data_IF_905458739678
#
_entry.id   IF_905458739678
#
_cell.length_a   1.000
_cell.length_b   1.000
_cell.length_c   1.000
_cell.angle_alpha   90.00
_cell.angle_beta   90.00
_cell.angle_gamma   90.00
#
_symmetry.space_group_name_H-M   'P 1'
#
loop_
_entity.id
_entity.type
_entity.pdbx_description
1 polymer ?
#
# COMPACT_ATOMS: atom_id res chain seq x y z
N UNK A 1 20.73 16.55 -10.67
CA UNK A 1 20.25 15.89 -10.64
C UNK A 1 18.37 15.89 -10.38
N UNK A 2 18.48 16.19 -12.09
CA UNK A 2 16.74 16.55 -12.19
C UNK A 2 15.71 15.79 -11.49
N UNK A 3 14.50 16.74 -11.18
CA UNK A 3 13.12 15.85 -10.42
C UNK A 3 12.53 14.67 -10.88
N UNK A 4 12.89 14.11 -12.17
CA UNK A 4 12.87 12.90 -12.86
C UNK A 4 13.72 11.96 -12.36
N UNK A 5 14.66 12.25 -12.08
CA UNK A 5 15.26 11.06 -11.35
C UNK A 5 14.73 10.26 -10.26
N UNK A 6 14.18 10.83 -9.36
CA UNK A 6 13.75 10.74 -8.23
C UNK A 6 12.27 10.18 -8.22
N UNK A 7 11.90 10.88 -8.80
CA UNK A 7 10.31 9.99 -9.50
C UNK A 7 10.20 8.52 -10.12
N UNK A 8 11.12 7.75 -10.71
CA UNK A 8 11.72 7.06 -11.59
C UNK A 8 12.38 6.48 -10.74
N UNK A 9 12.89 6.43 -9.31
CA UNK A 9 13.46 5.41 -7.86
C UNK A 9 12.20 5.05 -7.39
N UNK A 10 11.67 6.16 -6.99
CA UNK A 10 10.39 5.62 -5.91
C UNK A 10 9.46 4.89 -6.88
N UNK A 11 9.03 5.30 -8.01
CA UNK A 11 8.32 4.06 -8.62
C UNK A 11 8.78 2.98 -8.64
N UNK A 12 10.45 2.83 -9.04
CA UNK A 12 10.70 1.49 -8.91
C UNK A 12 10.59 0.74 -7.39
N UNK A 13 11.54 1.35 -6.97
CA UNK A 13 11.14 0.86 -5.50
C UNK A 13 10.03 0.14 -4.38
N UNK A 14 8.81 1.58 -5.18
CA UNK A 14 8.09 0.65 -5.11
C UNK A 14 7.06 0.11 -5.42
N UNK A 15 7.83 -0.31 -6.86
CA UNK A 15 7.33 -1.31 -7.45
C UNK A 15 7.85 -2.83 -6.75
N UNK A 16 9.18 -2.82 -6.21
CA UNK A 16 9.69 -3.41 -5.50
C UNK A 16 9.11 -4.03 -4.50
N UNK A 17 8.91 -3.73 -3.45
CA UNK A 17 8.30 -3.27 -2.42
C UNK A 17 7.10 -3.74 -2.47
N UNK A 18 6.40 -3.25 -3.53
CA UNK A 18 4.67 -3.99 -3.91
C UNK A 18 4.99 -5.89 -4.25
N UNK A 19 5.78 -6.12 -4.88
CA UNK A 19 6.31 -6.95 -5.32
C UNK A 19 6.68 -8.25 -3.72
N UNK A 20 7.42 -7.29 -3.28
CA UNK A 20 7.89 -8.52 -2.07
C UNK A 20 6.96 -8.50 -1.11
N UNK A 21 5.88 -7.97 -1.25
CA UNK A 21 4.45 -8.01 -0.08
C UNK A 21 3.79 -9.14 -0.70
N UNK A 22 3.62 -9.08 -1.78
CA UNK A 22 2.77 -9.84 -2.62
C UNK A 22 3.29 -11.38 -2.10
N UNK A 23 4.73 -11.85 -2.57
CA UNK A 23 5.00 -12.19 -2.77
C UNK A 23 4.99 -13.17 -0.78
N UNK A 24 5.28 -12.32 0.37
CA UNK A 24 4.77 -12.65 1.46
C UNK A 24 3.56 -13.34 1.71
N UNK A 25 2.62 -12.24 1.47
CA UNK A 25 1.31 -12.62 1.42
C UNK A 25 1.26 -14.21 0.29
N UNK A 26 1.45 -14.27 -0.28
CA UNK A 26 1.44 -15.52 -0.84
C UNK A 26 1.37 -16.80 -0.31
N UNK A 27 3.03 -16.40 -0.02
CA UNK A 27 3.98 -17.48 1.04
C UNK A 27 3.11 -17.87 1.93
N UNK A 28 2.46 -16.30 3.04
CA UNK A 28 1.61 -16.97 4.22
C UNK A 28 0.31 -17.62 4.08
N UNK A 29 -0.31 -17.23 3.31
CA UNK A 29 -1.77 -17.37 2.85
C UNK A 29 -1.57 -18.92 2.29
N UNK A 30 -0.29 -19.47 1.37
CA UNK A 30 0.34 -20.51 1.14
C UNK A 30 0.21 -21.99 2.53
N UNK A 31 1.06 -21.10 3.55
CA UNK A 31 1.12 -22.02 4.48
C UNK A 31 -0.25 -22.07 5.51
N UNK A 32 -1.20 -20.91 5.70
CA UNK A 32 -2.01 -21.00 6.55
C UNK A 32 -3.50 -22.08 5.78
N UNK A 33 -3.35 -21.66 4.58
CA UNK A 33 -4.27 -23.06 3.62
C UNK A 33 -4.02 -24.07 3.96
N UNK A 34 -2.45 -24.95 4.00
CA UNK A 34 -1.93 -26.49 4.12
C UNK A 34 -2.16 -26.62 5.71
N UNK A 35 -1.79 -25.68 6.45
CA UNK A 35 -1.81 -25.90 7.86
C UNK A 35 -2.86 -25.80 8.37
N UNK A 36 -4.06 -24.43 8.50
CA UNK A 36 -4.99 -24.56 9.27
C UNK A 36 -6.15 -24.54 8.87
N UNK A 37 -6.03 -24.15 7.69
CA UNK A 37 -7.46 -24.12 6.96
C UNK A 37 -7.86 -25.76 6.18
N UNK A 38 -7.05 -26.32 6.19
CA UNK A 38 -7.04 -27.96 6.02
C UNK A 38 -7.73 -28.59 7.28
N UNK A 39 -7.02 -27.92 8.59
CA UNK A 39 -7.93 -28.56 9.63
C UNK A 39 -8.98 -28.44 10.41
N UNK A 40 -9.52 -27.59 9.15
CA UNK A 40 -10.83 -26.66 9.42
C UNK A 40 -11.02 -25.55 11.07
N UNK A 41 -9.63 -25.73 11.42
CA UNK A 41 -9.36 -24.45 12.41
C UNK A 41 -10.17 -22.92 11.44
N UNK A 42 -9.40 -22.32 11.17
CA UNK A 42 -9.81 -20.98 9.34
C UNK A 42 -10.38 -21.21 8.61
N UNK A 43 -11.25 -20.24 8.81
CA UNK A 43 -11.92 -20.21 7.19
C UNK A 43 -10.92 -19.52 6.34
N UNK A 44 -11.20 -19.88 4.99
CA UNK A 44 -10.26 -19.31 3.44
C UNK A 44 -10.55 -17.61 3.73
N UNK A 45 -11.51 -16.95 4.13
CA UNK A 45 -11.67 -16.30 4.34
C UNK A 45 -10.68 -14.59 5.46
N UNK A 46 -10.52 -15.78 6.58
CA UNK A 46 -9.72 -15.45 7.63
C UNK A 46 -8.11 -15.80 7.39
N UNK A 47 -8.13 -16.82 6.41
CA UNK A 47 -6.47 -17.07 6.16
C UNK A 47 -5.65 -15.78 5.30
N UNK A 48 -6.90 -15.35 4.41
CA UNK A 48 -6.60 -14.47 3.62
C UNK A 48 -6.05 -12.78 4.63
N UNK A 49 -6.89 -12.70 4.95
CA UNK A 49 -6.85 -11.52 5.96
C UNK A 49 -6.15 -11.63 6.65
N UNK A 50 -5.04 -12.45 6.98
CA UNK A 50 -3.77 -12.50 8.14
C UNK A 50 -2.73 -12.58 6.86
N UNK A 51 -2.61 -13.23 6.03
CA UNK A 51 -1.63 -13.06 5.21
C UNK A 51 -1.55 -11.87 4.52
N UNK A 52 -2.80 -11.06 4.32
CA UNK A 52 -2.54 -9.32 3.62
C UNK A 52 -2.40 -8.37 5.02
N UNK A 53 -2.14 -8.62 6.12
CA UNK A 53 -1.48 -7.81 6.96
C UNK A 53 -0.45 -8.04 7.39
N UNK A 54 0.71 -9.52 6.87
CA UNK A 54 2.01 -9.56 6.95
C UNK A 54 2.39 -8.71 5.82
N UNK A 55 1.92 -9.32 4.53
CA UNK A 55 1.90 -8.52 3.10
C UNK A 55 1.94 -6.87 3.27
N UNK A 56 0.74 -6.54 3.66
CA UNK A 56 0.71 -4.77 4.48
C UNK A 56 1.84 -4.45 5.03
N UNK A 57 2.46 -5.25 6.06
CA UNK A 57 3.21 -4.57 7.00
C UNK A 57 4.71 -4.49 6.24
N UNK A 58 4.81 -5.73 5.29
CA UNK A 58 6.08 -5.84 4.40
C UNK A 58 6.31 -4.69 3.42
N UNK A 59 5.22 -4.35 3.15
CA UNK A 59 4.89 -3.06 2.20
C UNK A 59 5.07 -1.49 3.00
N UNK A 60 4.54 -1.57 4.03
CA UNK A 60 4.46 -0.25 4.66
C UNK A 60 5.70 -0.04 5.36
N UNK A 61 6.50 -1.02 5.54
CA UNK A 61 7.72 -1.06 6.20
C UNK A 61 8.83 -0.64 5.38
N UNK A 62 9.13 -1.40 4.05
CA UNK A 62 10.14 -1.36 2.84
C UNK A 62 9.75 0.08 2.79
N UNK A 63 8.36 0.79 2.29
CA UNK A 63 7.81 2.07 1.71
C UNK A 63 8.47 3.22 2.82
N UNK A 64 8.39 3.05 3.80
CA UNK A 64 8.59 4.00 5.24
C UNK A 64 10.08 4.33 5.00
N UNK A 65 11.04 2.97 5.00
CA UNK A 65 12.15 3.41 5.62
C UNK A 65 13.30 3.27 4.35
N UNK A 66 12.82 2.62 3.26
CA UNK A 66 13.71 3.10 2.34
C UNK A 66 13.04 3.56 0.81
N UNK A 67 12.10 3.42 0.58
CA UNK A 67 11.29 3.79 -0.94
C UNK A 67 10.92 5.49 -0.35
N UNK A 68 10.69 5.99 0.93
CA UNK A 68 10.23 6.99 0.90
C UNK A 68 10.04 7.72 2.61
N UNK A 69 11.90 7.05 2.52
CA UNK A 69 12.90 7.29 3.94
C UNK A 69 12.87 8.81 3.98
N UNK A 70 12.67 10.04 2.84
CA UNK A 70 13.04 10.96 2.56
C UNK A 70 11.90 12.14 3.21
N UNK A 71 10.57 11.24 3.77
CA UNK A 71 9.47 11.79 3.93
C UNK A 71 9.16 12.05 5.81
N UNK A 72 8.85 12.69 5.94
CA UNK A 72 9.20 13.25 7.46
C UNK A 72 7.73 12.86 8.14
N UNK A 73 7.07 11.99 7.49
CA UNK A 73 5.48 12.01 8.03
C UNK A 73 5.56 10.82 9.56
N UNK A 74 4.59 11.55 10.42
CA UNK A 74 4.65 10.88 11.81
C UNK A 74 4.47 9.53 11.79
N UNK A 75 5.26 8.78 12.63
CA UNK A 75 4.96 7.09 12.33
C UNK A 75 3.43 6.64 12.70
N UNK A 76 2.87 7.23 13.39
CA UNK A 76 1.55 6.23 14.10
C UNK A 76 0.55 6.99 12.99
N UNK A 77 0.47 8.31 12.32
CA UNK A 77 -0.28 8.51 11.45
C UNK A 77 -0.40 8.55 10.25
N UNK A 78 1.27 8.00 9.23
CA UNK A 78 1.55 7.48 8.18
C UNK A 78 1.42 6.08 8.58
N UNK A 79 1.45 5.04 9.60
CA UNK A 79 0.78 3.54 9.41
C UNK A 79 -0.66 3.72 9.68
N UNK A 80 -1.24 4.75 10.27
CA UNK A 80 -3.01 4.53 9.74
C UNK A 80 -3.26 4.89 8.82
N UNK A 81 -2.55 6.07 8.06
CA UNK A 81 -3.24 6.29 6.46
C UNK A 81 -2.82 5.40 5.88
N UNK A 82 -2.02 4.80 6.27
CA UNK A 82 -1.72 3.54 5.32
C UNK A 82 -2.76 2.07 4.79
N UNK A 83 -3.05 1.88 6.79
CA UNK A 83 -3.89 0.97 6.73
C UNK A 83 -4.94 1.39 6.27
N UNK A 84 -5.97 2.44 6.37
CA UNK A 84 -6.60 2.71 5.68
C UNK A 84 -6.77 2.85 4.29
N UNK A 85 -5.98 3.88 3.69
CA UNK A 85 -5.94 3.50 2.38
C UNK A 85 -5.38 1.92 1.64
N UNK A 86 -4.66 1.23 2.25
CA UNK A 86 -4.50 -0.14 1.62
C UNK A 86 -5.82 -1.00 1.95
N UNK A 87 -6.57 -0.83 2.56
CA UNK A 87 -7.80 -1.56 3.11
C UNK A 87 -9.02 -1.52 1.97
N UNK A 88 -9.26 0.48 1.76
CA UNK A 88 -10.01 0.61 0.64
C UNK A 88 -9.07 0.13 -1.06
N UNK A 89 -7.76 0.10 -1.28
CA UNK A 89 -7.45 -0.71 -2.49
C UNK A 89 -7.47 -1.84 -2.68
N UNK A 90 -7.48 -2.67 -1.15
CA UNK A 90 -8.04 -4.01 -1.66
C UNK A 90 -9.39 -4.62 -2.21
N UNK A 91 -10.18 -3.45 -1.46
CA UNK A 91 -11.88 -3.45 -1.62
C UNK A 91 -11.89 -2.91 -2.41
N UNK A 92 -11.34 -2.11 -3.52
CA UNK A 92 -11.86 -1.41 -4.79
C UNK A 92 -10.74 -2.68 -5.89
N UNK A 93 -9.95 -3.35 -5.54
CA UNK A 93 -8.86 -4.32 -6.12
C UNK A 93 -10.01 -5.36 -6.55
N UNK A 94 -10.84 -5.84 -5.16
CA UNK A 94 -11.30 -7.04 -5.34
C UNK A 94 -13.03 -6.74 -6.14
N UNK A 95 -13.11 -5.56 -5.61
CA UNK A 95 -14.20 -5.24 -6.73
C UNK A 95 -14.50 -5.35 -8.31
N UNK A 96 -13.22 -4.74 -8.40
CA UNK A 96 -12.77 -4.26 -10.28
C UNK A 96 -12.27 -5.48 -10.63
N UNK A 97 -11.96 -6.63 -10.29
CA UNK A 97 -11.61 -8.22 -10.78
C UNK A 97 -12.90 -8.56 -10.32
N UNK A 98 -13.80 -8.68 -9.90
CA UNK A 98 -15.08 -9.23 -9.84
C UNK A 98 -15.53 -9.09 -11.11
N UNK A 99 -15.57 -7.46 -11.30
CA UNK A 99 -16.62 -6.95 -12.36
C UNK A 99 -15.71 -6.85 -13.90
N UNK A 100 -14.89 -7.35 -13.78
CA UNK A 100 -13.81 -7.38 -14.87
C UNK A 100 -14.24 -9.01 -15.51
N UNK A 101 -13.54 -9.90 -14.76
CA UNK A 101 -14.26 -11.39 -15.04
C UNK A 101 -15.73 -11.50 -15.10
N UNK A 102 -16.52 -10.94 -14.39
CA UNK A 102 -17.62 -10.76 -14.56
C UNK A 102 -18.57 -10.68 -15.75
N UNK A 103 -17.92 -9.06 -16.14
CA UNK A 103 -18.15 -8.17 -17.69
C UNK A 103 -17.75 -8.90 -18.78
N UNK A 104 -16.44 -9.16 -18.94
CA UNK A 104 -15.37 -9.97 -19.83
C UNK A 104 -15.10 -11.32 -19.48
N UNK A 105 -15.88 -12.59 -18.98
CA UNK A 105 -15.46 -13.50 -18.06
C UNK A 105 -15.27 -15.01 -19.70
N UNK A 106 -15.58 -14.30 -20.87
CA UNK A 106 -15.41 -15.41 -22.14
C UNK A 106 -14.05 -15.21 -22.69
N UNK A 107 -13.43 -13.93 -22.23
CA UNK A 107 -12.43 -13.20 -23.14
C UNK A 107 -11.19 -12.85 -21.88
N UNK A 108 -11.57 -12.71 -20.70
CA UNK A 108 -10.65 -12.29 -19.53
C UNK A 108 -10.94 -13.62 -18.37
N UNK A 109 -9.76 -14.12 -18.21
CA UNK A 109 -9.93 -15.35 -17.04
C UNK A 109 -9.40 -14.76 -15.84
N UNK A 110 -10.10 -15.32 -14.59
CA UNK A 110 -9.48 -14.54 -13.40
C UNK A 110 -7.92 -14.05 -13.04
N UNK A 111 -7.25 -14.43 -13.65
CA UNK A 111 -5.92 -14.75 -13.31
C UNK A 111 -5.28 -13.20 -14.06
N UNK A 112 -6.09 -13.22 -15.38
CA UNK A 112 -5.68 -11.66 -16.07
C UNK A 112 -6.71 -10.62 -15.73
N UNK A 113 -7.58 -10.88 -14.99
CA UNK A 113 -8.95 -9.81 -14.30
C UNK A 113 -7.77 -9.23 -13.37
N UNK A 114 -7.46 -10.55 -12.32
CA UNK A 114 -6.75 -9.85 -11.33
C UNK A 114 -5.38 -9.11 -11.65
N UNK A 115 -4.93 -9.66 -12.21
CA UNK A 115 -3.74 -9.06 -12.80
C UNK A 115 -3.85 -7.26 -12.97
N UNK A 116 -4.45 -7.51 -14.04
CA UNK A 116 -4.81 -6.04 -14.58
C UNK A 116 -5.70 -5.01 -13.82
N UNK A 117 -6.87 -5.97 -12.69
CA UNK A 117 -6.92 -4.88 -11.64
C UNK A 117 -6.05 -4.47 -10.93
N UNK A 118 -5.01 -5.38 -10.64
CA UNK A 118 -4.17 -5.00 -9.30
C UNK A 118 -3.31 -3.55 -10.46
N UNK A 119 -2.72 -3.66 -11.82
CA UNK A 119 -2.09 -2.60 -12.40
C UNK A 119 -3.12 -1.46 -12.53
N UNK A 120 -4.07 -0.84 -12.49
CA UNK A 120 -5.18 0.17 -12.25
C UNK A 120 -4.98 0.35 -10.91
N UNK A 121 -5.06 -0.56 -9.92
CA UNK A 121 -5.27 -0.08 -8.37
C UNK A 121 -3.98 0.13 -8.33
N UNK A 122 -2.58 -0.07 -8.79
CA UNK A 122 -0.85 0.45 -8.13
C UNK A 122 -1.01 1.52 -8.59
N UNK A 123 -1.15 1.51 -10.17
CA UNK A 123 -0.90 3.14 -10.87
C UNK A 123 -1.57 4.18 -10.70
N UNK A 124 -3.12 3.68 -10.05
CA UNK A 124 -3.68 5.47 -10.19
C UNK A 124 -4.36 5.33 -8.46
N UNK A 125 -3.80 4.41 -7.00
CA UNK A 125 -4.14 4.36 -6.35
C UNK A 125 -2.95 4.01 -5.10
N UNK A 126 -2.62 2.87 -5.27
CA UNK A 126 -1.55 2.87 -4.02
C UNK A 126 -0.12 3.25 -4.29
N UNK A 127 0.05 3.70 -5.67
CA UNK A 127 1.55 4.56 -5.36
C UNK A 127 1.16 6.14 -5.38
N UNK A 128 0.10 6.86 -5.91
CA UNK A 128 -0.06 8.36 -5.80
C UNK A 128 -0.29 8.93 -4.41
N UNK A 129 -1.36 8.02 -3.93
CA UNK A 129 -1.55 7.62 -2.12
C UNK A 129 -0.31 7.63 -1.34
N UNK A 130 -0.06 6.50 -1.42
CA UNK A 130 1.75 6.22 -0.72
C UNK A 130 2.28 7.63 -0.95
N UNK A 131 2.75 7.80 -2.04
CA UNK A 131 4.09 8.91 -2.34
C UNK A 131 3.29 9.94 -1.78
N UNK A 132 1.63 10.34 -2.08
CA UNK A 132 1.23 12.20 -1.72
C UNK A 132 0.38 12.09 -0.37
N UNK A 133 0.00 10.92 -0.11
CA UNK A 133 -1.10 10.74 1.15
C UNK A 133 -0.15 10.57 2.43
N UNK A 134 0.04 9.40 2.16
CA UNK A 134 0.67 8.44 3.45
C UNK A 134 2.04 8.90 4.23
N UNK A 135 2.81 9.01 2.74
CA UNK A 135 4.42 9.55 3.05
C UNK A 135 4.81 10.88 2.99
N UNK A 136 3.68 11.52 1.73
CA UNK A 136 4.04 12.80 1.26
C UNK A 136 3.62 13.94 2.08
N UNK A 137 2.64 13.58 3.57
CA UNK A 137 1.80 14.31 4.40
C UNK A 137 0.78 15.02 3.44
N UNK A 138 -0.89 15.23 3.42
CA UNK A 138 -1.59 16.07 3.37
C UNK A 138 -1.85 16.19 4.97
N UNK A 139 -0.96 17.35 5.22
CA UNK A 139 -0.55 17.71 6.54
C UNK A 139 1.05 18.08 7.23
N UNK A 140 1.97 17.36 5.92
CA UNK A 140 3.30 17.84 6.49
C UNK A 140 3.75 19.37 6.22
N UNK A 141 2.76 20.06 6.13
CA UNK A 141 2.69 21.68 6.78
C UNK A 141 1.91 21.82 7.39
N UNK A 142 2.15 22.40 8.86
CA UNK A 142 2.87 23.89 8.86
C UNK A 142 2.90 24.02 10.43
N UNK A 143 3.88 23.14 11.23
CA UNK A 143 4.75 23.32 12.04
C UNK A 143 6.24 24.12 11.79
N UNK A 144 6.35 25.28 10.99
CA UNK A 144 7.25 26.03 11.25
C UNK A 144 6.55 26.86 12.98
N UNK A 145 7.74 26.04 13.63
CA UNK A 145 7.02 27.06 15.05
C UNK A 145 7.55 28.30 14.83
N UNK A 146 7.16 29.29 15.26
CA UNK A 146 7.21 30.73 15.08
C UNK A 146 8.74 30.95 15.34
N UNK A 147 9.14 31.60 14.38
CA UNK A 147 10.18 32.14 14.72
C UNK A 147 10.74 33.16 15.90
N UNK A 148 11.73 32.63 16.86
CA UNK A 148 12.09 33.26 17.77
C UNK A 148 11.76 35.06 17.51
N UNK A 149 12.16 35.44 17.03
CA UNK A 149 11.73 36.72 16.12
C UNK A 149 10.53 37.32 16.20
N UNK A 150 9.53 36.25 15.98
CA UNK A 150 7.76 36.56 15.96
C UNK A 150 7.21 36.96 17.44
N UNK A 151 7.98 36.38 18.35
CA UNK A 151 7.66 36.39 19.40
C UNK A 151 7.99 37.59 20.38
N UNK A 152 9.28 37.89 19.70
CA UNK A 152 10.03 39.27 20.28
C UNK A 152 9.22 40.61 20.29
N UNK A 153 8.95 40.40 18.54
CA UNK A 153 8.05 41.84 18.26
C UNK A 153 6.67 41.46 18.71
N UNK A 154 6.09 40.79 19.33
CA UNK A 154 4.85 40.94 20.02
C UNK A 154 4.77 41.49 21.63
N UNK A 155 6.02 41.82 21.86
CA UNK A 155 6.08 42.48 23.41
C UNK A 155 6.49 43.57 23.52
#
# INVERSE_FOLDING_TARGET
MTFSNRYLRDLGGASLASVAATLIDALVYSILLWTLVRNGVFSVGFAAAIAAIFGGGVHYTLSRFWVFGRFNAPLKQSALTYFVVSWLGALAHGTFTTILVGAMGTVVGASVGWALSKGVIWLFWTYPLSRYVVFGGLGARSTTAPSADEVEASK
#
